data_IF_089168722751
#
_entry.id   IF_089168722751
#
_cell.length_a   1.000
_cell.length_b   1.000
_cell.length_c   1.000
_cell.angle_alpha   90.00
_cell.angle_beta   90.00
_cell.angle_gamma   90.00
#
_symmetry.space_group_name_H-M   'P 1'
#
loop_
_entity.id
_entity.type
_entity.pdbx_description
1 polymer ?
#
# COMPACT_ATOMS: atom_id res chain seq x y z
N UNK A 1 16.32 0.63 8.96
CA UNK A 1 15.27 0.86 9.74
C UNK A 1 14.52 1.76 10.55
N UNK A 2 15.91 1.91 11.51
CA UNK A 2 15.63 3.33 12.37
C UNK A 2 16.50 4.49 12.40
N UNK A 3 16.65 4.38 11.40
CA UNK A 3 17.59 5.83 10.58
C UNK A 3 16.23 6.45 9.74
N UNK A 4 15.21 5.75 9.32
CA UNK A 4 14.41 6.24 8.25
C UNK A 4 13.26 6.95 9.28
N UNK A 5 13.09 6.50 10.48
CA UNK A 5 11.85 6.91 11.33
C UNK A 5 12.44 8.27 11.85
N UNK A 6 13.58 7.93 12.10
CA UNK A 6 14.69 9.37 12.56
C UNK A 6 14.48 10.86 11.64
N UNK A 7 14.62 10.46 10.83
CA UNK A 7 14.73 11.40 9.28
C UNK A 7 12.98 11.97 9.19
N UNK A 8 11.60 11.24 9.18
CA UNK A 8 10.12 11.27 9.08
C UNK A 8 9.76 12.13 10.23
N UNK A 9 9.81 12.18 11.25
CA UNK A 9 9.21 12.87 12.50
C UNK A 9 9.57 14.38 12.54
N UNK A 10 10.60 15.09 12.46
CA UNK A 10 10.97 16.20 12.13
C UNK A 10 10.16 17.07 10.84
N UNK A 11 10.46 16.27 9.64
CA UNK A 11 9.70 16.57 8.41
C UNK A 11 7.93 16.68 8.25
N UNK A 12 7.87 15.75 8.88
CA UNK A 12 6.21 15.65 9.29
C UNK A 12 5.93 17.02 10.47
N UNK A 13 6.42 17.52 10.98
CA UNK A 13 6.09 18.14 12.17
C UNK A 13 6.61 19.83 11.61
N UNK A 14 7.35 20.00 10.43
CA UNK A 14 7.38 21.33 9.76
C UNK A 14 6.12 20.96 8.41
N UNK A 15 6.08 20.17 8.30
CA UNK A 15 4.85 20.04 7.21
C UNK A 15 3.28 20.58 7.52
N UNK A 16 3.44 19.95 9.22
CA UNK A 16 1.95 21.03 9.68
C UNK A 16 2.01 22.38 9.48
N UNK A 17 2.92 23.06 9.42
CA UNK A 17 3.02 24.72 9.05
C UNK A 17 2.53 24.95 7.98
N UNK A 18 3.45 24.81 6.97
CA UNK A 18 3.25 24.78 5.54
C UNK A 18 3.83 23.64 5.00
N UNK A 19 3.48 23.57 3.97
CA UNK A 19 4.33 22.28 3.24
C UNK A 19 5.28 22.94 1.87
N UNK A 20 6.49 22.66 2.29
CA UNK A 20 6.79 23.02 0.54
C UNK A 20 7.24 22.08 -0.36
N UNK A 21 7.53 22.35 -1.27
CA UNK A 21 7.91 21.46 -2.50
C UNK A 21 9.34 20.29 -1.72
N UNK A 22 10.04 20.98 -1.51
CA UNK A 22 11.41 20.47 -0.93
C UNK A 22 10.59 19.12 0.17
N UNK A 23 9.92 19.85 0.79
CA UNK A 23 9.88 18.69 2.28
C UNK A 23 8.86 17.71 1.61
N UNK A 24 7.92 17.78 1.15
CA UNK A 24 6.81 17.20 -0.30
C UNK A 24 7.90 15.98 -0.47
N UNK A 25 8.86 16.48 -1.52
CA UNK A 25 9.83 15.51 -2.21
C UNK A 25 10.76 14.85 -1.16
N UNK A 26 11.25 15.09 -0.17
CA UNK A 26 11.86 14.18 0.57
C UNK A 26 10.94 13.53 1.52
N UNK A 27 9.86 13.38 1.74
CA UNK A 27 8.43 12.50 2.49
C UNK A 27 8.48 11.36 1.28
N UNK A 28 8.43 11.99 0.18
CA UNK A 28 8.16 11.08 -0.85
C UNK A 28 9.48 10.08 -1.34
N UNK A 29 10.72 10.60 -1.39
CA UNK A 29 11.31 9.64 -1.64
C UNK A 29 11.79 8.90 -0.27
N UNK A 30 11.44 9.38 1.18
CA UNK A 30 11.18 8.31 2.51
C UNK A 30 10.47 6.86 2.03
N UNK A 31 8.87 7.73 1.17
CA UNK A 31 8.07 6.21 1.10
C UNK A 31 8.47 5.70 0.05
N UNK A 32 9.56 5.95 -0.95
CA UNK A 32 10.13 5.25 -2.03
C UNK A 32 9.50 5.53 -3.09
N UNK A 33 8.50 6.74 -3.42
CA UNK A 33 8.39 6.80 -4.53
C UNK A 33 9.52 7.12 -5.45
N UNK A 34 9.20 6.90 -6.97
CA UNK A 34 9.61 6.65 -7.95
C UNK A 34 9.00 8.45 -8.71
N UNK A 35 10.13 9.18 -9.06
CA UNK A 35 10.01 10.73 -9.35
C UNK A 35 9.64 11.26 -8.15
N UNK A 36 9.58 11.73 -7.25
CA UNK A 36 9.57 12.21 -6.55
C UNK A 36 9.21 13.90 -6.42
N UNK A 37 9.63 14.65 -7.81
CA UNK A 37 10.00 15.67 -7.59
C UNK A 37 8.19 16.25 -8.75
N UNK A 38 8.20 15.27 -9.24
CA UNK A 38 7.09 15.21 -10.16
C UNK A 38 6.05 15.00 -9.13
N UNK A 39 5.54 14.18 -8.42
CA UNK A 39 5.00 14.06 -7.36
C UNK A 39 4.40 15.26 -6.58
N UNK A 40 5.57 15.76 -6.31
CA UNK A 40 5.63 16.97 -5.18
C UNK A 40 5.31 18.13 -6.39
N UNK A 41 5.78 18.03 -6.64
CA UNK A 41 4.63 19.13 -7.85
C UNK A 41 3.05 18.90 -7.56
N UNK A 42 2.82 18.12 -7.91
CA UNK A 42 1.33 17.75 -7.95
C UNK A 42 0.52 17.95 -6.73
N UNK A 43 1.00 17.28 -5.54
CA UNK A 43 0.84 17.51 -3.74
C UNK A 43 0.50 19.48 -3.81
N UNK A 44 1.89 20.01 -4.51
CA UNK A 44 1.28 21.82 -4.08
C UNK A 44 0.46 22.17 -4.70
N UNK A 45 0.33 21.85 -6.54
CA UNK A 45 -0.25 22.44 -7.24
C UNK A 45 -1.92 22.21 -7.43
N UNK A 46 -2.03 20.56 -7.50
CA UNK A 46 -2.71 19.72 -8.00
C UNK A 46 -3.96 19.71 -7.45
N UNK A 47 -4.67 19.12 -7.80
CA UNK A 47 -6.37 18.46 -6.82
C UNK A 47 -6.63 17.12 -6.05
N UNK A 48 -5.45 16.30 -6.48
CA UNK A 48 -5.16 15.27 -5.87
C UNK A 48 -4.66 14.93 -4.77
N UNK A 49 -4.66 14.03 -3.93
CA UNK A 49 -4.45 14.07 -2.50
C UNK A 49 -2.92 13.31 -2.70
N UNK A 50 -1.87 13.40 -3.23
CA UNK A 50 -0.47 12.66 -3.62
C UNK A 50 -0.08 11.95 -2.23
N UNK A 51 0.08 12.99 -1.39
CA UNK A 51 0.49 12.37 -0.10
C UNK A 51 -0.31 11.45 0.52
N UNK A 52 -1.31 11.93 0.72
CA UNK A 52 -2.14 11.06 0.90
C UNK A 52 -2.58 9.45 0.74
N UNK A 53 -2.14 9.59 -0.53
CA UNK A 53 -2.12 8.27 -1.81
C UNK A 53 -0.89 7.54 -1.30
N UNK A 54 0.42 8.06 -1.62
CA UNK A 54 1.57 7.14 -1.29
C UNK A 54 1.27 6.86 0.66
N UNK A 55 0.88 7.41 1.35
CA UNK A 55 1.08 7.12 2.53
C UNK A 55 -0.18 6.09 3.00
N UNK A 56 -1.76 5.99 2.29
CA UNK A 56 -2.03 4.82 2.01
C UNK A 56 -1.70 3.74 1.19
N UNK A 57 -1.12 4.20 0.38
CA UNK A 57 -0.55 2.37 -0.68
C UNK A 57 0.96 2.05 0.28
N UNK A 58 1.53 2.69 0.83
CA UNK A 58 3.08 2.31 1.80
C UNK A 58 2.72 0.93 2.46
N UNK A 59 2.25 0.93 3.34
CA UNK A 59 1.60 -0.66 3.64
C UNK A 59 1.57 -1.59 2.97
N UNK A 60 0.74 -1.49 2.18
CA UNK A 60 0.76 -2.23 0.47
C UNK A 60 2.18 -2.91 0.11
N UNK A 61 2.54 -1.72 -0.25
CA UNK A 61 4.07 -1.93 -0.82
C UNK A 61 5.21 -3.20 0.18
N UNK A 62 4.78 -2.62 1.91
CA UNK A 62 5.87 -3.41 2.57
C UNK A 62 5.60 -4.15 2.50
N UNK A 63 3.91 -5.20 2.35
CA UNK A 63 3.66 -6.23 2.34
C UNK A 63 4.30 -7.36 1.57
N UNK A 64 4.18 -6.35 -0.29
CA UNK A 64 4.69 -6.93 -1.52
C UNK A 64 6.46 -6.79 -1.54
N UNK A 65 7.21 -5.95 -0.72
CA UNK A 65 8.55 -6.36 -0.48
C UNK A 65 8.66 -7.18 0.43
N UNK A 66 7.75 -7.42 1.63
CA UNK A 66 8.19 -8.68 2.44
C UNK A 66 8.58 -10.00 1.65
N UNK A 67 7.56 -10.60 1.14
CA UNK A 67 7.37 -11.61 -0.29
C UNK A 67 9.20 -11.53 -0.76
N UNK A 68 9.20 -10.58 -1.50
CA UNK A 68 10.30 -10.17 -2.82
C UNK A 68 11.78 -10.10 -1.78
N UNK A 69 11.86 -9.28 -1.28
CA UNK A 69 12.77 -8.95 -0.47
C UNK A 69 13.30 -9.80 1.44
N UNK A 70 12.77 -10.36 1.67
CA UNK A 70 12.56 -10.64 3.12
C UNK A 70 11.51 -12.45 2.72
N UNK A 71 11.94 -12.76 1.94
CA UNK A 71 11.07 -14.24 1.73
C UNK A 71 11.59 -15.28 2.60
N UNK A 72 12.72 -15.26 2.27
CA UNK A 72 13.55 -16.67 3.31
C UNK A 72 13.24 -15.95 5.04
N UNK A 73 12.73 -14.93 5.47
CA UNK A 73 12.57 -14.90 7.11
C UNK A 73 10.68 -14.59 7.11
N UNK A 74 10.53 -14.40 6.10
CA UNK A 74 8.66 -14.67 5.89
C UNK A 74 8.15 -15.58 6.16
N UNK A 75 8.97 -17.14 5.29
CA UNK A 75 9.13 -18.55 5.19
C UNK A 75 9.02 -19.05 6.49
N UNK A 76 10.35 -18.49 7.42
CA UNK A 76 11.04 -19.23 8.90
C UNK A 76 9.79 -18.77 9.36
N UNK A 77 9.40 -17.65 9.77
CA UNK A 77 8.13 -17.21 10.56
C UNK A 77 6.86 -17.91 10.35
N UNK A 78 6.63 -18.30 8.84
CA UNK A 78 5.46 -19.30 8.82
C UNK A 78 5.66 -20.86 9.30
N UNK A 79 7.00 -21.05 9.41
CA UNK A 79 7.37 -22.68 9.77
C UNK A 79 7.30 -22.56 11.36
N UNK A 80 8.00 -21.68 12.06
CA UNK A 80 8.17 -21.43 13.20
C UNK A 80 6.38 -21.81 14.08
N UNK A 81 5.41 -20.55 13.39
CA UNK A 81 4.11 -20.50 13.87
C UNK A 81 3.86 -22.36 13.36
N UNK A 82 3.58 -23.16 12.60
CA UNK A 82 3.55 -24.05 12.00
C UNK A 82 3.55 -25.34 13.27
N UNK A 83 5.03 -24.51 14.04
CA UNK A 83 5.52 -26.08 15.18
C UNK A 83 4.74 -25.78 16.30
N UNK A 84 4.21 -24.30 16.75
CA UNK A 84 3.30 -24.03 17.48
C UNK A 84 2.35 -24.04 18.01
N UNK A 85 1.19 -24.29 16.73
CA UNK A 85 -0.26 -23.50 16.82
C UNK A 85 -0.73 -24.82 15.30
N UNK A 86 -0.56 -25.57 14.29
CA UNK A 86 -0.52 -25.80 13.26
C UNK A 86 -2.39 -26.17 13.36
N UNK A 87 -3.05 -25.81 12.50
CA UNK A 87 -4.58 -26.32 12.28
C UNK A 87 -3.80 -26.75 10.91
N UNK A 88 -5.13 -28.17 10.45
CA UNK A 88 -4.54 -28.87 9.22
C UNK A 88 -4.64 -27.93 7.78
N UNK A 89 -5.36 -27.16 7.57
CA UNK A 89 -5.48 -26.62 6.74
C UNK A 89 -4.90 -24.48 6.67
N UNK A 90 -3.91 -24.95 7.46
CA UNK A 90 -3.25 -23.33 7.39
C UNK A 90 -2.61 -23.14 5.97
N UNK A 91 -2.44 -22.32 5.89
CA UNK A 91 -1.03 -21.46 5.04
C UNK A 91 0.41 -21.71 5.55
N UNK A 92 0.26 -21.59 6.71
CA UNK A 92 1.57 -21.64 7.46
C UNK A 92 1.98 -23.60 6.90
N UNK A 93 0.98 -24.59 7.30
CA UNK A 93 1.51 -26.05 7.08
C UNK A 93 1.66 -26.05 5.54
N UNK A 94 1.37 -25.56 4.22
CA UNK A 94 1.18 -25.60 3.03
C UNK A 94 2.96 -24.80 2.89
N UNK A 95 3.09 -23.85 3.43
CA UNK A 95 4.25 -23.18 3.01
C UNK A 95 5.35 -24.41 3.33
N UNK A 96 5.17 -24.93 4.94
CA UNK A 96 6.10 -26.09 5.17
C UNK A 96 6.24 -27.23 4.49
N UNK A 97 5.08 -27.52 3.68
CA UNK A 97 4.97 -28.78 2.74
C UNK A 97 5.92 -28.22 0.89
N UNK A 98 5.78 -26.81 0.89
CA UNK A 98 6.56 -26.46 -0.23
C UNK A 98 8.32 -26.42 0.21
N UNK A 99 8.50 -26.57 0.95
CA UNK A 99 9.99 -26.63 1.83
C UNK A 99 10.40 -27.92 1.32
N UNK A 100 9.70 -28.37 2.22
CA UNK A 100 9.95 -30.33 1.90
C UNK A 100 10.19 -30.55 1.06
N UNK A 101 9.18 -30.34 0.04
CA UNK A 101 9.26 -30.37 -1.23
C UNK A 101 10.37 -30.08 -2.12
N UNK A 102 11.57 -29.14 -1.49
CA UNK A 102 12.63 -28.35 -2.46
C UNK A 102 12.33 -27.52 -3.09
N UNK A 103 10.87 -26.83 -2.71
CA UNK A 103 10.71 -25.85 -3.64
C UNK A 103 11.32 -24.57 -2.47
N UNK A 104 12.37 -23.15 -3.25
CA UNK A 104 13.02 -22.46 -2.49
C UNK A 104 12.61 -21.50 -2.05
N UNK A 105 12.27 -20.75 -1.18
CA UNK A 105 11.70 -19.67 -0.40
C UNK A 105 11.67 -18.93 -1.25
N UNK A 106 12.64 -17.98 -2.19
CA UNK A 106 12.50 -16.96 -3.25
C UNK A 106 11.49 -17.12 -4.10
N UNK A 107 11.20 -18.43 -4.40
CA UNK A 107 10.08 -19.02 -5.51
C UNK A 107 9.02 -18.52 -4.97
N UNK A 108 8.68 -19.25 -3.75
CA UNK A 108 7.69 -19.12 -2.83
C UNK A 108 7.31 -17.60 -2.31
N UNK A 109 8.12 -16.94 -2.50
CA UNK A 109 7.86 -15.65 -1.77
C UNK A 109 7.39 -14.55 -2.88
N UNK A 110 8.07 -14.87 -4.03
CA UNK A 110 7.85 -14.67 -5.89
C UNK A 110 6.37 -15.00 -5.93
N UNK A 111 5.78 -16.45 -5.61
CA UNK A 111 4.43 -16.59 -6.03
C UNK A 111 3.49 -15.72 -5.04
N UNK A 112 3.78 -15.75 -3.83
CA UNK A 112 2.89 -14.87 -2.72
C UNK A 112 2.83 -13.50 -3.31
N UNK A 113 4.00 -12.61 -3.82
CA UNK A 113 3.67 -11.42 -4.54
C UNK A 113 2.73 -11.51 -5.66
N UNK A 114 3.24 -12.23 -6.30
CA UNK A 114 1.99 -12.47 -7.83
C UNK A 114 0.68 -11.81 -7.12
N UNK A 115 0.44 -13.35 -6.22
CA UNK A 115 -1.13 -13.42 -5.83
C UNK A 115 -1.77 -11.63 -4.80
N UNK A 116 -0.98 -11.79 -4.02
CA UNK A 116 -1.10 -10.48 -3.08
C UNK A 116 -1.41 -9.07 -4.34
N UNK A 117 -0.34 -8.74 -4.94
CA UNK A 117 0.16 -7.79 -6.31
C UNK A 117 -1.52 -7.54 -7.10
N UNK A 118 -1.91 -8.82 -7.70
CA UNK A 118 -3.11 -9.21 -8.01
C UNK A 118 -4.50 -8.76 -7.75
N UNK A 119 -4.30 -9.05 -6.17
CA UNK A 119 -5.43 -9.00 -5.40
C UNK A 119 -5.96 -8.11 -5.15
N UNK A 120 -4.37 -7.45 -4.29
CA UNK A 120 -4.79 -5.39 -4.46
C UNK A 120 -4.71 -4.64 -5.10
N UNK A 121 -4.30 -4.84 -6.67
CA UNK A 121 -4.83 -4.37 -7.79
C UNK A 121 -6.11 -4.26 -8.38
N UNK A 122 -7.27 -5.46 -7.96
CA UNK A 122 -8.82 -5.16 -8.02
C UNK A 122 -9.14 -4.87 -7.02
N UNK A 123 -8.70 -4.47 -5.73
CA UNK A 123 -9.45 -3.85 -5.08
C UNK A 123 -9.42 -2.52 -4.97
N UNK A 124 -7.92 -0.95 -5.57
CA UNK A 124 -7.26 -0.56 -5.89
C UNK A 124 -8.24 -0.05 -6.90
N UNK A 125 -8.53 -0.96 -7.80
CA UNK A 125 -9.44 -0.66 -8.97
C UNK A 125 -10.49 0.01 -8.92
N UNK A 126 -11.39 -1.04 -8.30
CA UNK A 126 -12.54 -1.21 -7.45
C UNK A 126 -12.84 0.10 -6.14
N UNK A 127 -11.76 0.62 -5.85
CA UNK A 127 -11.53 2.11 -4.74
C UNK A 127 -11.63 3.46 -6.03
N UNK A 128 -11.36 3.06 -7.23
CA UNK A 128 -10.92 4.33 -8.13
C UNK A 128 -12.27 4.31 -8.84
N UNK A 129 -12.78 3.41 -9.28
CA UNK A 129 -13.89 2.89 -9.79
C UNK A 129 -15.67 1.94 -8.90
N UNK A 130 -15.74 3.17 -8.37
CA UNK A 130 -17.04 2.96 -7.46
C UNK A 130 -18.10 2.15 -8.23
N UNK A 131 -18.16 3.08 -9.70
CA UNK A 131 -19.31 2.57 -10.23
C UNK A 131 -19.28 1.92 -11.46
N UNK A 132 -18.16 1.02 -11.96
CA UNK A 132 -18.11 0.63 -13.07
C UNK A 132 -16.88 -0.89 -12.85
N UNK A 133 -16.89 -1.47 -11.66
CA UNK A 133 -16.21 -2.57 -11.43
C UNK A 133 -17.12 -3.42 -12.30
N UNK A 134 -16.35 -4.06 -13.11
CA UNK A 134 -17.37 -5.49 -13.76
C UNK A 134 -18.57 -5.95 -13.01
N UNK A 135 -19.48 -5.87 -13.37
CA UNK A 135 -21.17 -5.90 -13.06
C UNK A 135 -21.48 -7.61 -13.58
N UNK A 136 -21.22 -8.32 -12.86
CA UNK A 136 -21.62 -10.04 -12.80
C UNK A 136 -23.36 -9.62 -13.82
N UNK A 137 -23.65 -8.80 -13.41
CA UNK A 137 -25.12 -9.13 -13.49
C UNK A 137 -25.65 -7.60 -14.40
N UNK A 138 -26.32 -7.49 -15.05
CA UNK A 138 -27.12 -6.64 -16.40
C UNK A 138 -27.63 -5.28 -14.43
N UNK A 139 -27.35 -3.89 -15.19
CA UNK A 139 -27.07 -2.59 -14.12
C UNK A 139 -27.25 -2.87 -12.69
N UNK A 140 -25.92 -3.72 -12.15
CA UNK A 140 -25.51 -3.69 -10.91
C UNK A 140 -24.65 -2.43 -10.95
N UNK A 141 -24.80 -1.89 -9.61
CA UNK A 141 -24.79 -0.30 -9.86
C UNK A 141 -25.44 1.06 -10.13
N UNK A 142 -26.82 0.19 -10.86
CA UNK A 142 -27.87 1.48 -10.57
C UNK A 142 -28.24 1.47 -9.69
N UNK A 143 -28.68 2.67 -9.30
CA UNK A 143 -28.90 3.35 -7.62
C UNK A 143 -28.93 2.55 -6.78
N UNK A 144 -26.96 2.18 -6.60
CA UNK A 144 -26.55 1.59 -5.68
C UNK A 144 -25.74 3.07 -4.91
N UNK A 145 -25.40 2.73 -3.73
CA UNK A 145 -24.57 3.96 -3.55
C UNK A 145 -23.42 3.88 -3.64
N UNK A 146 -22.77 5.05 -4.62
CA UNK A 146 -20.93 5.16 -4.84
C UNK A 146 -20.22 5.33 -3.54
N UNK A 147 -18.79 5.47 -3.58
CA UNK A 147 -18.06 5.98 -2.44
C UNK A 147 -16.96 6.51 -3.56
N UNK A 148 -16.30 7.30 -2.49
CA UNK A 148 -15.03 8.09 -3.35
C UNK A 148 -13.75 7.90 -1.94
N UNK A 149 -12.54 8.12 -1.99
CA UNK A 149 -11.83 8.54 -0.88
C UNK A 149 -11.26 9.55 -1.38
N UNK A 150 -11.27 10.48 0.08
CA UNK A 150 -11.11 11.92 0.08
C UNK A 150 -10.30 12.43 1.10
N UNK A 151 -9.20 13.28 1.46
CA UNK A 151 -8.42 13.77 2.46
C UNK A 151 -9.05 14.19 3.21
N UNK A 152 -8.69 14.30 4.71
CA UNK A 152 -9.27 14.61 5.58
C UNK A 152 -8.31 15.43 6.25
N UNK A 153 -8.24 16.50 7.09
CA UNK A 153 -7.50 16.86 8.44
C UNK A 153 -8.00 16.56 9.79
N UNK A 154 -7.17 15.70 10.31
CA UNK A 154 -7.32 14.86 11.38
C UNK A 154 -7.37 16.21 12.70
N UNK A 155 -8.44 16.46 13.32
CA UNK A 155 -8.49 17.13 14.57
C UNK A 155 -8.46 16.18 16.14
N UNK A 156 -7.66 16.42 16.82
CA UNK A 156 -6.87 15.75 17.79
C UNK A 156 -8.25 15.12 18.61
N UNK A 157 -8.58 13.64 18.73
CA UNK A 157 -9.16 13.17 19.69
C UNK A 157 -10.37 12.15 19.28
N UNK A 158 -10.83 13.00 18.41
CA UNK A 158 -12.18 12.45 17.30
C UNK A 158 -12.06 11.80 15.87
N UNK A 159 -12.12 10.78 16.27
CA UNK A 159 -11.77 10.41 14.53
C UNK A 159 -13.16 10.69 13.71
N UNK A 160 -14.00 11.03 14.19
CA UNK A 160 -15.45 11.72 13.48
C UNK A 160 -15.75 12.93 13.30
N UNK A 161 -14.76 13.76 14.06
CA UNK A 161 -14.20 15.43 13.95
C UNK A 161 -13.35 15.29 12.42
N UNK A 162 -13.89 15.51 11.54
CA UNK A 162 -12.93 15.35 10.69
C UNK A 162 -13.17 16.84 9.54
N UNK A 163 -12.06 17.77 8.90
CA UNK A 163 -12.67 18.99 7.81
C UNK A 163 -12.09 18.36 6.84
N UNK A 164 -13.01 18.31 6.02
CA UNK A 164 -12.81 17.45 4.69
C UNK A 164 -11.76 19.13 3.75
N UNK A 165 -10.77 18.47 3.46
CA UNK A 165 -9.53 18.85 2.41
C UNK A 165 -10.25 19.16 0.92
N UNK A 166 -10.89 18.48 0.46
CA UNK A 166 -11.98 18.27 -1.10
C UNK A 166 -10.75 17.66 -2.04
N UNK A 167 -10.05 16.97 -1.20
CA UNK A 167 -8.77 16.51 -2.28
C UNK A 167 -9.09 15.29 -2.66
N UNK A 168 -9.19 14.44 -3.39
CA UNK A 168 -9.44 12.85 -3.85
C UNK A 168 -8.36 12.38 -3.73
N UNK A 169 -7.88 10.79 -3.04
CA UNK A 169 -7.31 9.86 -4.10
C UNK A 169 -8.17 9.08 -5.11
N UNK A 170 -7.34 9.43 -5.88
CA UNK A 170 -8.28 8.77 -7.24
C UNK A 170 -6.57 7.83 -8.24
N UNK A 171 -7.60 6.88 -9.01
CA UNK A 171 -6.21 6.01 -9.40
C UNK A 171 -4.92 5.27 -9.15
N UNK A 172 -5.56 5.19 -7.74
CA UNK A 172 -4.36 4.21 -7.05
C UNK A 172 -3.74 3.20 -7.35
N UNK A 173 -4.44 2.06 -8.46
CA UNK A 173 -3.99 1.62 -9.54
C UNK A 173 -3.12 1.74 -10.12
N UNK A 174 -2.58 2.81 -10.75
CA UNK A 174 -2.41 3.36 -12.00
C UNK A 174 -0.76 3.69 -11.23
N UNK A 175 -0.44 4.12 -10.13
CA UNK A 175 0.72 4.08 -8.82
C UNK A 175 1.28 3.19 -8.36
N UNK A 176 0.00 2.11 -8.20
CA UNK A 176 0.43 0.73 -7.43
C UNK A 176 0.96 -0.01 -8.13
N UNK A 177 2.23 -1.12 -7.90
CA UNK A 177 2.94 -0.62 -6.87
C UNK A 177 4.15 0.07 -7.06
N UNK A 178 4.74 1.36 -6.16
CA UNK A 178 5.69 1.81 -6.90
C UNK A 178 7.09 1.34 -6.80
N UNK A 179 7.18 0.07 -6.73
CA UNK A 179 8.01 -0.53 -7.09
C UNK A 179 7.62 -2.03 -7.50
N UNK A 180 8.48 -2.15 -8.71
CA UNK A 180 7.90 -3.56 -9.71
C UNK A 180 9.30 -4.69 -8.81
N UNK A 181 9.33 -6.20 -9.46
CA UNK A 181 10.66 -6.86 -9.19
C UNK A 181 11.27 -6.82 -10.31
N UNK A 182 12.93 -5.86 -10.34
CA UNK A 182 13.64 -5.92 -11.13
C UNK A 182 13.60 -4.63 -11.72
N UNK A 183 12.77 -3.59 -11.67
CA UNK A 183 12.97 -2.02 -11.77
C UNK A 183 13.95 -1.20 -10.74
N UNK A 184 14.64 -1.01 -11.42
CA UNK A 184 15.73 -0.49 -10.19
C UNK A 184 15.58 1.25 -10.65
#
# INVERSE_FOLDING_TARGET
MDDMKDALIPLLEDFQKEPTKENVTQILKEFGVQFPEYWAKDEIEGKEAVLASFRFLRPFQEILDTYLYDSEGWVQRSIERTNEQATPDSDDLILKEMIQAGIPPEKIGLFAYWIARSAINEILYRLSDPCGGDYDLPNEGEDLPSWRLEEYTAQSGNPMNVERTGRLLLELHNIFPFHNPGEK
#
